data_IF_171704791034
#
_entry.id   IF_171704791034
#
_cell.length_a   1.000
_cell.length_b   1.000
_cell.length_c   1.000
_cell.angle_alpha   90.00
_cell.angle_beta   90.00
_cell.angle_gamma   90.00
#
_symmetry.space_group_name_H-M   'P 1'
#
loop_
_entity.id
_entity.type
_entity.pdbx_description
1 polymer ?
#
# COMPACT_ATOMS: atom_id res chain seq x y z
N UNK A 1 -25.63 23.23 -50.35
CA UNK A 1 -24.96 23.96 -49.79
C UNK A 1 -23.88 23.25 -49.04
N UNK A 2 -22.62 23.11 -48.92
CA UNK A 2 -21.53 22.34 -48.41
C UNK A 2 -21.19 23.37 -47.04
N UNK A 3 -21.13 22.13 -46.01
CA UNK A 3 -20.09 22.25 -44.80
C UNK A 3 -19.49 21.31 -44.34
N UNK A 4 -18.31 21.66 -45.31
CA UNK A 4 -17.23 20.97 -44.92
C UNK A 4 -16.65 21.18 -43.09
N UNK A 5 -16.19 20.19 -42.41
CA UNK A 5 -16.11 20.42 -40.53
C UNK A 5 -14.46 19.60 -40.67
N UNK A 6 -13.51 20.62 -40.81
CA UNK A 6 -12.28 19.55 -40.99
C UNK A 6 -11.59 19.69 -39.63
N UNK A 7 -11.99 18.92 -38.82
CA UNK A 7 -11.59 18.65 -37.10
C UNK A 7 -10.08 18.85 -37.33
N UNK A 8 -9.48 19.89 -37.06
CA UNK A 8 -8.26 20.40 -37.28
C UNK A 8 -7.53 19.20 -35.88
N UNK A 9 -6.70 18.38 -35.63
CA UNK A 9 -5.63 17.99 -35.09
C UNK A 9 -4.65 18.74 -34.84
N UNK A 10 -3.88 19.22 -33.97
CA UNK A 10 -2.92 20.21 -34.14
C UNK A 10 -1.79 19.82 -34.87
N UNK A 11 -2.12 20.66 -36.17
CA UNK A 11 -1.31 20.12 -37.42
C UNK A 11 0.12 19.90 -37.36
N UNK A 12 1.12 20.79 -36.61
CA UNK A 12 2.41 20.72 -36.38
C UNK A 12 2.77 18.99 -36.10
N UNK A 13 2.16 18.52 -35.49
CA UNK A 13 2.78 16.99 -34.78
C UNK A 13 1.92 16.19 -36.24
N UNK A 14 0.99 15.88 -36.41
CA UNK A 14 0.93 15.49 -37.47
C UNK A 14 1.76 15.31 -38.99
N UNK A 15 1.81 16.56 -39.19
CA UNK A 15 2.54 17.38 -40.04
C UNK A 15 4.14 17.08 -39.49
N UNK A 16 4.89 16.46 -38.52
CA UNK A 16 5.86 16.77 -38.11
C UNK A 16 6.24 14.82 -38.03
N UNK A 17 5.18 13.95 -37.73
CA UNK A 17 5.00 12.42 -37.71
C UNK A 17 4.98 11.95 -39.71
N UNK A 18 4.32 12.76 -40.51
CA UNK A 18 4.66 12.41 -41.43
C UNK A 18 6.27 12.42 -42.46
N UNK A 19 6.92 13.41 -42.36
CA UNK A 19 7.77 14.02 -42.54
C UNK A 19 8.96 12.81 -41.66
N UNK A 20 8.82 12.42 -40.70
CA UNK A 20 9.93 11.56 -40.08
C UNK A 20 9.30 10.14 -40.43
N UNK A 21 8.46 9.78 -41.04
CA UNK A 21 7.73 8.59 -41.23
C UNK A 21 8.60 8.17 -42.73
N UNK A 22 8.42 9.73 -43.78
CA UNK A 22 9.29 9.28 -45.09
C UNK A 22 10.60 9.60 -45.03
N UNK A 23 11.50 10.22 -44.12
CA UNK A 23 12.60 10.00 -43.96
C UNK A 23 13.13 8.63 -43.72
N UNK A 24 12.34 7.92 -42.71
CA UNK A 24 12.52 6.44 -42.29
C UNK A 24 12.67 6.01 -43.70
N UNK A 25 11.30 5.82 -44.09
CA UNK A 25 11.32 5.32 -45.47
C UNK A 25 12.46 5.24 -46.68
N UNK A 26 13.00 6.56 -46.60
CA UNK A 26 14.16 6.62 -46.89
C UNK A 26 15.05 6.16 -46.84
N UNK A 27 15.44 5.78 -45.66
CA UNK A 27 16.91 5.37 -45.06
C UNK A 27 16.68 4.01 -45.37
N UNK A 28 15.44 3.27 -44.94
CA UNK A 28 14.97 2.10 -44.62
C UNK A 28 15.25 1.16 -46.51
N UNK A 29 14.86 2.26 -47.46
CA UNK A 29 14.99 1.51 -48.57
C UNK A 29 16.94 1.68 -49.00
N UNK A 30 18.13 2.98 -48.81
CA UNK A 30 19.06 3.05 -48.90
C UNK A 30 19.49 1.19 -47.93
N UNK A 31 19.35 1.17 -47.23
CA UNK A 31 20.12 -0.03 -46.19
C UNK A 31 19.61 -1.34 -47.35
N UNK A 32 18.28 -1.54 -47.83
CA UNK A 32 17.82 -2.57 -48.70
C UNK A 32 18.99 -2.68 -49.96
N UNK A 33 18.93 -1.56 -50.81
CA UNK A 33 19.67 -0.82 -51.76
C UNK A 33 21.22 -1.01 -51.85
N UNK A 34 22.32 -1.01 -51.03
CA UNK A 34 23.58 -0.78 -50.60
C UNK A 34 24.09 -1.79 -49.67
N UNK A 35 24.70 -2.69 -50.07
CA UNK A 35 25.31 -3.59 -49.68
C UNK A 35 26.14 -3.97 -48.58
N UNK A 36 26.17 -2.60 -48.10
CA UNK A 36 27.23 -2.63 -46.95
C UNK A 36 26.40 -1.56 -45.62
N UNK A 37 26.27 -2.43 -44.55
CA UNK A 37 25.26 -2.28 -43.56
C UNK A 37 25.44 -1.10 -42.59
N UNK A 38 25.54 -0.05 -43.08
CA UNK A 38 26.37 1.50 -42.18
C UNK A 38 25.47 1.05 -40.70
N UNK A 39 26.48 0.91 -39.63
CA UNK A 39 26.08 1.17 -38.38
C UNK A 39 25.50 2.54 -37.76
N UNK A 40 25.97 3.17 -38.30
CA UNK A 40 25.32 4.74 -38.12
C UNK A 40 23.90 5.08 -39.22
N UNK A 41 23.83 4.56 -40.09
CA UNK A 41 22.68 4.17 -40.53
C UNK A 41 21.14 3.94 -39.38
N UNK A 42 22.02 2.68 -39.15
CA UNK A 42 20.65 1.76 -38.33
C UNK A 42 20.54 2.34 -36.43
N UNK A 43 21.16 3.03 -36.25
CA UNK A 43 21.54 3.92 -35.21
C UNK A 43 20.48 4.85 -35.49
N UNK A 44 20.59 5.78 -36.57
CA UNK A 44 19.48 6.69 -36.89
C UNK A 44 18.30 6.28 -37.30
N UNK A 45 18.45 4.78 -38.05
CA UNK A 45 16.69 4.45 -38.17
C UNK A 45 16.18 3.89 -36.74
N UNK A 46 16.77 3.93 -35.99
CA UNK A 46 16.37 3.28 -34.16
C UNK A 46 15.65 4.15 -33.79
N UNK A 47 16.40 5.48 -33.44
CA UNK A 47 16.32 6.33 -33.18
C UNK A 47 15.23 7.44 -33.40
N UNK A 48 15.04 7.12 -34.84
CA UNK A 48 13.57 7.38 -35.67
C UNK A 48 12.50 6.58 -35.29
N UNK A 49 12.70 5.59 -35.14
CA UNK A 49 11.46 4.53 -34.91
C UNK A 49 11.37 5.00 -33.82
N UNK A 50 11.90 4.47 -31.85
CA UNK A 50 11.90 5.66 -31.21
C UNK A 50 11.04 6.56 -30.80
N UNK A 51 11.08 8.06 -31.83
CA UNK A 51 10.52 9.07 -32.03
C UNK A 51 8.93 8.70 -32.55
N UNK A 52 8.95 8.18 -33.47
CA UNK A 52 7.68 7.29 -34.19
C UNK A 52 6.95 6.84 -32.82
N UNK A 53 7.69 6.15 -31.97
CA UNK A 53 6.69 5.27 -31.29
C UNK A 53 6.12 6.18 -30.40
N UNK A 54 7.40 7.34 -29.64
CA UNK A 54 6.41 8.31 -28.77
C UNK A 54 5.48 9.36 -29.50
N UNK A 55 5.57 9.62 -30.05
CA UNK A 55 4.34 10.37 -30.86
C UNK A 55 3.47 9.52 -30.94
N UNK A 56 3.55 8.43 -31.98
CA UNK A 56 2.26 7.39 -31.72
C UNK A 56 1.62 7.39 -30.21
N UNK A 57 2.35 7.36 -29.30
CA UNK A 57 1.61 6.95 -27.89
C UNK A 57 1.61 8.59 -26.63
N UNK A 58 2.12 9.48 -27.39
CA UNK A 58 1.42 10.81 -27.37
C UNK A 58 0.17 10.91 -27.94
N UNK A 59 -0.11 10.83 -29.22
CA UNK A 59 -1.26 10.19 -30.45
C UNK A 59 -2.42 9.50 -29.58
N UNK A 60 -2.06 8.65 -28.92
CA UNK A 60 -2.92 7.55 -28.49
C UNK A 60 -3.14 7.86 -27.30
N UNK A 61 -2.78 8.51 -26.58
CA UNK A 61 -3.06 8.98 -25.15
C UNK A 61 -3.91 11.03 -25.67
N UNK A 62 -3.36 11.17 -26.31
CA UNK A 62 -4.50 12.54 -26.68
C UNK A 62 -5.87 12.36 -27.53
N UNK A 63 -5.94 10.96 -28.23
CA UNK A 63 -7.21 10.47 -29.15
C UNK A 63 -8.06 9.90 -27.92
N UNK A 64 -7.39 9.37 -27.09
CA UNK A 64 -8.13 8.70 -25.86
C UNK A 64 -8.73 9.52 -24.53
N UNK A 65 -8.63 10.93 -24.83
CA UNK A 65 -8.97 12.39 -24.01
C UNK A 65 -10.39 12.89 -25.02
N UNK A 66 -10.51 12.68 -25.69
CA UNK A 66 -11.85 13.37 -26.53
C UNK A 66 -12.56 12.19 -26.99
N UNK A 67 -13.63 11.71 -25.67
CA UNK A 67 -15.24 11.78 -25.87
C UNK A 67 -15.56 11.43 -24.30
N UNK A 68 -15.63 12.40 -23.83
CA UNK A 68 -16.79 13.30 -22.90
C UNK A 68 -16.55 14.38 -22.53
N UNK A 69 -17.36 15.34 -23.36
CA UNK A 69 -18.06 16.82 -23.23
C UNK A 69 -18.84 16.66 -21.77
N UNK A 70 -18.80 17.97 -20.40
CA UNK A 70 -18.22 19.24 -20.55
C UNK A 70 -17.90 19.15 -18.68
N UNK A 71 -17.06 19.86 -18.18
CA UNK A 71 -16.68 21.02 -17.82
C UNK A 71 -15.49 21.05 -17.30
N UNK A 72 -15.23 22.39 -17.68
CA UNK A 72 -13.67 23.39 -17.66
C UNK A 72 -13.49 23.92 -16.13
N UNK A 73 -12.50 22.76 -15.65
CA UNK A 73 -11.90 23.47 -14.31
C UNK A 73 -10.65 23.10 -13.93
N UNK A 74 -9.69 24.06 -14.15
CA UNK A 74 -8.25 24.17 -13.39
C UNK A 74 -7.66 22.57 -14.00
N UNK A 75 -6.64 22.17 -14.62
CA UNK A 75 -5.99 20.99 -15.12
C UNK A 75 -4.88 20.88 -13.73
N UNK A 76 -5.28 20.51 -12.66
CA UNK A 76 -4.55 19.49 -11.48
C UNK A 76 -3.94 18.36 -12.74
N UNK A 77 -3.59 17.55 -12.67
CA UNK A 77 -2.77 16.23 -13.24
C UNK A 77 -3.11 15.48 -12.39
N UNK A 78 -4.74 14.67 -12.63
CA UNK A 78 -5.28 14.34 -11.83
C UNK A 78 -4.79 12.67 -12.12
N UNK A 79 -3.97 11.66 -10.70
CA UNK A 79 -3.90 10.73 -11.02
C UNK A 79 -4.49 9.63 -12.32
N UNK A 80 -4.52 9.07 -13.02
CA UNK A 80 -5.07 8.15 -13.99
C UNK A 80 -5.84 6.78 -13.19
N UNK A 81 -7.09 6.57 -13.44
CA UNK A 81 -8.18 5.59 -12.60
C UNK A 81 -7.08 4.31 -12.45
N UNK A 82 -6.55 3.93 -13.99
CA UNK A 82 -6.15 2.60 -13.55
C UNK A 82 -4.73 2.17 -12.40
N UNK A 83 -4.48 3.48 -11.48
CA UNK A 83 -3.97 4.03 -10.93
C UNK A 83 -4.15 3.99 -9.77
N UNK A 84 -5.69 4.02 -9.64
CA UNK A 84 -6.39 4.33 -8.85
C UNK A 84 -6.93 2.73 -7.76
N UNK A 85 -6.81 2.92 -6.29
CA UNK A 85 -7.83 1.83 -6.00
C UNK A 85 -9.52 1.88 -5.76
N UNK A 86 -9.78 0.83 -6.58
CA UNK A 86 -11.50 0.70 -6.87
C UNK A 86 -11.91 1.26 -5.42
N UNK A 87 -11.49 0.93 -4.23
CA UNK A 87 -12.37 1.26 -2.83
C UNK A 87 -12.26 2.23 -2.52
N UNK A 88 -10.72 2.51 -2.37
CA UNK A 88 -10.38 4.18 -1.90
C UNK A 88 -10.43 5.29 -2.88
N UNK A 89 -10.60 5.20 -3.88
CA UNK A 89 -10.31 6.09 -4.83
C UNK A 89 -9.31 6.70 -5.19
N UNK A 90 -8.42 6.08 -4.21
CA UNK A 90 -6.86 6.51 -4.26
C UNK A 90 -5.50 6.57 -4.63
N UNK A 91 -4.50 6.60 -4.96
CA UNK A 91 -3.55 6.20 -5.55
C UNK A 91 -3.08 5.06 -4.74
N UNK A 92 -2.56 3.65 -5.61
CA UNK A 92 -2.83 2.96 -5.02
C UNK A 92 -1.02 2.87 -4.71
N UNK A 93 -0.49 2.43 -3.40
CA UNK A 93 0.32 2.53 -3.28
C UNK A 93 1.75 0.88 -2.58
N UNK A 94 0.28 -0.29 -2.67
CA UNK A 94 0.77 -1.94 -2.50
C UNK A 94 -0.24 -2.70 -3.33
N UNK A 95 -0.24 -2.09 -4.60
CA UNK A 95 -1.04 -3.37 -5.52
C UNK A 95 -1.22 -4.80 -5.25
N UNK A 96 -2.35 -5.30 -5.20
CA UNK A 96 -2.62 -6.39 -4.91
C UNK A 96 -4.09 -7.23 -5.73
N UNK A 97 -3.90 -8.24 -6.51
CA UNK A 97 -4.64 -8.76 -7.12
C UNK A 97 -5.63 -9.65 -6.14
N UNK A 98 -6.45 -9.79 -6.59
CA UNK A 98 -7.17 -10.63 -5.90
C UNK A 98 -8.09 -12.04 -6.68
N UNK A 99 -8.73 -13.08 -6.15
CA UNK A 99 -9.02 -14.16 -7.49
C UNK A 99 -10.08 -13.72 -8.51
N UNK A 100 -10.32 -12.71 -8.73
CA UNK A 100 -11.04 -12.17 -9.41
C UNK A 100 -10.57 -11.36 -11.01
N UNK A 101 -8.94 -11.57 -10.33
CA UNK A 101 -7.95 -10.52 -11.24
C UNK A 101 -8.09 -8.91 -11.14
N UNK A 102 -9.12 -8.23 -10.55
CA UNK A 102 -9.11 -7.07 -10.13
C UNK A 102 -8.12 -6.44 -9.19
N UNK A 103 -7.27 -5.66 -9.51
CA UNK A 103 -5.81 -5.06 -8.61
C UNK A 103 -6.57 -3.64 -7.35
N UNK A 104 -6.16 -3.57 -6.41
CA UNK A 104 -6.82 -3.05 -5.11
C UNK A 104 -5.23 -2.76 -4.72
N UNK A 105 -5.53 -1.73 -4.08
CA UNK A 105 -4.56 -1.22 -2.24
C UNK A 105 -4.66 -2.58 -1.28
N UNK A 106 -3.88 -3.14 -1.02
CA UNK A 106 -3.29 -3.80 0.07
C UNK A 106 -4.42 -3.83 1.00
N UNK A 107 -4.08 -2.67 1.92
CA UNK A 107 -4.38 -1.93 3.17
C UNK A 107 -6.33 -2.36 2.68
N UNK A 108 -6.96 -1.58 2.43
CA UNK A 108 -8.42 -1.68 2.08
C UNK A 108 -8.96 -2.94 1.76
N UNK A 109 -8.36 -3.67 0.29
CA UNK A 109 -8.99 -5.01 0.38
C UNK A 109 -8.75 -6.12 1.38
N UNK A 110 -7.77 -5.79 2.34
CA UNK A 110 -6.82 -6.75 3.51
C UNK A 110 -8.05 -6.47 4.17
N UNK A 111 -8.96 -5.05 4.64
CA UNK A 111 -9.94 -4.55 5.69
C UNK A 111 -11.34 -4.86 5.09
N UNK A 112 -11.49 -5.29 3.67
CA UNK A 112 -12.41 -5.75 3.26
C UNK A 112 -13.05 -7.23 3.55
N UNK A 113 -11.59 -7.78 3.43
CA UNK A 113 -11.90 -9.36 3.63
C UNK A 113 -11.97 -9.44 5.04
N UNK A 114 -10.78 -9.07 5.90
CA UNK A 114 -11.12 -9.30 7.78
C UNK A 114 -12.83 -8.75 8.30
N UNK A 115 -13.53 -7.78 7.68
CA UNK A 115 -14.88 -7.61 8.15
C UNK A 115 -15.52 -8.53 7.37
N UNK A 116 -14.90 -10.14 7.01
CA UNK A 116 -16.06 -11.36 6.40
C UNK A 116 -16.52 -11.00 5.00
N UNK A 117 -16.24 -10.16 4.22
CA UNK A 117 -16.98 -10.28 2.31
C UNK A 117 -15.96 -11.30 2.01
N UNK A 118 -16.98 -12.16 1.12
CA UNK A 118 -16.34 -13.15 0.38
C UNK A 118 -16.83 -12.63 -1.01
N UNK A 119 -16.63 -11.32 -1.21
CA UNK A 119 -17.06 -11.31 -2.53
C UNK A 119 -15.97 -10.30 -3.16
N UNK A 120 -15.88 -9.91 -4.37
CA UNK A 120 -15.36 -8.88 -5.13
C UNK A 120 -16.00 -6.99 -4.96
N UNK A 121 -15.18 -6.44 -4.32
CA UNK A 121 -15.74 -5.09 -4.19
C UNK A 121 -16.66 -4.62 -5.38
N UNK A 122 -15.60 -4.77 -6.69
CA UNK A 122 -15.58 -3.70 -8.01
C UNK A 122 -17.51 -5.00 -8.41
N UNK A 123 -16.68 -6.08 -8.90
CA UNK A 123 -17.75 -7.05 -9.56
C UNK A 123 -18.80 -7.83 -8.85
N UNK A 124 -19.11 -7.62 -7.71
CA UNK A 124 -19.68 -8.10 -6.85
C UNK A 124 -19.83 -10.17 -6.76
N UNK A 125 -19.03 -10.45 -8.22
CA UNK A 125 -18.63 -11.74 -7.54
C UNK A 125 -18.17 -12.30 -6.60
N UNK A 126 -18.34 -13.49 -5.98
CA UNK A 126 -17.53 -14.48 -5.33
C UNK A 126 -16.54 -14.91 -5.23
N UNK A 127 -15.58 -14.54 -4.50
CA UNK A 127 -14.16 -14.78 -4.23
C UNK A 127 -13.93 -16.45 -4.31
N UNK A 128 -13.28 -17.35 -5.11
CA UNK A 128 -12.68 -18.55 -5.00
C UNK A 128 -12.10 -19.03 -3.68
N UNK A 129 -11.23 -17.58 -3.53
CA UNK A 129 -10.19 -17.77 -2.47
C UNK A 129 -9.54 -16.20 -2.21
N UNK A 130 -9.30 -15.90 -0.83
CA UNK A 130 -9.01 -14.58 -0.43
C UNK A 130 -7.11 -14.61 -0.34
N UNK A 131 -6.63 -14.83 -1.01
CA UNK A 131 -5.45 -15.05 -1.08
C UNK A 131 -5.16 -13.52 -1.52
N UNK A 132 -4.01 -12.79 -1.51
CA UNK A 132 -3.39 -11.41 -1.96
C UNK A 132 -2.02 -11.59 -2.99
N UNK A 133 -2.44 -11.31 -3.97
CA UNK A 133 -0.80 -11.76 -4.64
C UNK A 133 -0.26 -10.33 -4.95
N UNK A 134 0.95 -10.08 -5.12
CA UNK A 134 1.42 -8.77 -5.39
C UNK A 134 1.05 -8.40 -7.17
N UNK A 135 1.07 -7.21 -7.02
CA UNK A 135 0.72 -6.83 -8.43
C UNK A 135 1.97 -6.25 -8.81
N UNK A 136 3.33 -6.82 -9.01
CA UNK A 136 4.47 -6.17 -9.49
C UNK A 136 5.09 -4.78 -10.76
N UNK A 137 3.88 -5.66 -11.55
CA UNK A 137 3.85 -4.57 -12.77
C UNK A 137 2.79 -3.43 -12.80
N UNK A 138 1.40 -3.54 -11.80
CA UNK A 138 0.98 -2.27 -12.06
C UNK A 138 2.04 -1.42 -10.70
N UNK A 139 2.84 -1.83 -10.03
CA UNK A 139 3.56 -1.34 -8.65
C UNK A 139 4.71 -0.55 -9.61
N UNK A 140 5.49 -1.12 -10.44
CA UNK A 140 6.31 -0.42 -10.80
C UNK A 140 5.64 0.80 -12.18
N UNK A 141 4.64 0.37 -13.10
CA UNK A 141 4.45 1.35 -13.33
C UNK A 141 3.77 2.89 -12.95
N UNK A 142 3.12 2.56 -11.57
CA UNK A 142 2.86 3.88 -10.83
C UNK A 142 3.69 4.34 -10.31
N UNK A 143 4.69 3.79 -9.97
CA UNK A 143 6.57 3.81 -9.41
C UNK A 143 6.99 5.20 -10.70
N UNK A 144 6.91 4.78 -11.53
CA UNK A 144 7.18 5.57 -13.04
C UNK A 144 6.44 6.81 -13.19
N UNK A 145 5.03 6.59 -13.14
CA UNK A 145 4.11 7.78 -13.01
C UNK A 145 4.39 8.78 -11.94
N UNK A 146 4.59 8.53 -10.40
CA UNK A 146 4.72 9.08 -9.76
C UNK A 146 6.19 10.08 -9.61
N UNK A 147 7.24 9.42 -10.36
CA UNK A 147 8.63 10.08 -10.58
C UNK A 147 8.15 10.68 -11.50
N UNK A 148 7.84 10.62 -12.60
CA UNK A 148 7.32 11.91 -14.06
C UNK A 148 7.15 12.53 -13.11
N UNK A 149 6.21 12.61 -12.66
CA UNK A 149 5.48 13.73 -12.09
C UNK A 149 5.73 14.79 -11.13
N UNK A 150 6.66 13.97 -10.16
CA UNK A 150 7.10 14.79 -9.27
C UNK A 150 6.49 14.46 -7.38
N UNK A 151 5.64 13.37 -7.79
CA UNK A 151 5.15 12.89 -6.58
C UNK A 151 5.83 11.94 -5.49
N UNK A 152 6.16 12.27 -4.72
CA UNK A 152 6.67 11.10 -3.69
C UNK A 152 5.93 9.96 -3.10
N UNK A 153 5.49 8.86 -3.63
CA UNK A 153 5.31 7.39 -2.81
C UNK A 153 5.75 7.49 -1.82
N UNK A 154 5.49 7.16 -0.47
CA UNK A 154 5.31 6.48 0.49
C UNK A 154 5.65 5.53 0.68
N UNK A 155 7.29 4.85 1.49
CA UNK A 155 7.86 3.70 1.76
C UNK A 155 6.87 2.87 1.40
N UNK A 156 7.10 1.41 1.11
CA UNK A 156 5.73 0.62 1.36
C UNK A 156 5.91 0.14 2.66
N UNK A 157 6.63 0.29 3.50
CA UNK A 157 6.67 -0.07 5.10
C UNK A 157 5.82 1.01 5.47
N UNK A 158 5.51 1.89 4.98
CA UNK A 158 4.14 3.41 6.19
C UNK A 158 3.06 3.06 6.30
N UNK A 159 2.15 1.60 5.63
CA UNK A 159 0.98 1.06 5.66
C UNK A 159 0.27 0.48 6.67
N UNK A 160 1.63 -0.42 7.02
CA UNK A 160 1.73 -1.23 8.37
C UNK A 160 1.16 -0.78 9.46
N UNK A 161 1.29 0.54 9.85
CA UNK A 161 1.07 1.50 11.00
C UNK A 161 -0.77 1.99 10.90
N UNK A 162 -1.67 1.61 10.04
CA UNK A 162 -2.77 2.03 10.17
C UNK A 162 -3.97 1.17 10.59
N UNK A 163 -3.19 -0.11 11.76
CA UNK A 163 -3.83 -0.32 13.37
C UNK A 163 -3.39 0.79 13.93
N UNK A 164 -2.45 2.07 13.62
CA UNK A 164 -1.92 2.96 14.68
C UNK A 164 -2.53 3.17 15.87
N UNK A 165 -1.79 2.97 17.29
CA UNK A 165 -2.74 3.10 18.36
C UNK A 165 -2.60 5.09 18.68
N UNK A 166 -4.11 5.13 18.79
CA UNK A 166 -4.73 6.27 19.26
C UNK A 166 -3.93 6.91 20.14
N UNK A 167 -4.28 8.07 20.88
CA UNK A 167 -3.91 8.82 22.23
C UNK A 167 -4.87 8.04 22.81
N UNK A 168 -5.82 7.95 22.74
CA UNK A 168 -6.64 6.98 23.51
C UNK A 168 -6.09 5.28 23.87
N UNK A 169 -5.69 4.93 23.18
CA UNK A 169 -5.70 3.47 23.22
C UNK A 169 -4.11 3.43 24.25
N UNK A 170 -3.56 4.44 24.01
CA UNK A 170 -2.29 5.06 25.07
C UNK A 170 -2.54 5.15 26.71
N UNK A 171 -3.62 6.29 26.25
CA UNK A 171 -3.76 6.42 27.99
C UNK A 171 -4.78 5.18 28.05
N UNK A 172 -5.72 4.35 27.62
CA UNK A 172 -6.19 3.05 28.44
C UNK A 172 -5.29 2.24 28.30
N UNK A 173 -3.76 1.80 27.86
CA UNK A 173 -3.02 1.43 28.08
C UNK A 173 -2.65 1.28 29.63
N UNK A 174 -1.96 2.43 29.78
CA UNK A 174 -1.27 3.29 30.69
C UNK A 174 -2.25 3.39 32.37
N UNK A 175 -3.86 3.33 31.85
CA UNK A 175 -5.03 3.21 33.07
C UNK A 175 -4.96 1.63 33.47
N UNK A 176 -5.27 0.85 32.48
CA UNK A 176 -4.80 -0.96 32.49
C UNK A 176 -3.56 -1.03 33.66
N UNK A 177 -2.52 -0.43 32.63
CA UNK A 177 -1.26 -0.56 34.18
C UNK A 177 -1.05 -0.34 35.05
N UNK A 178 -1.73 1.20 35.61
CA UNK A 178 -2.36 1.58 37.14
C UNK A 178 -3.33 0.62 37.61
N UNK A 179 -3.84 -0.04 37.14
CA UNK A 179 -4.94 -0.74 37.78
C UNK A 179 -4.04 -2.09 38.63
N UNK A 180 -2.86 -2.27 38.26
CA UNK A 180 -2.23 -3.43 38.41
C UNK A 180 -2.08 -3.44 39.91
N UNK A 181 -1.19 -2.62 40.38
CA UNK A 181 -1.56 -1.93 41.36
C UNK A 181 -2.42 -1.72 42.58
N UNK A 182 -3.53 -1.51 41.90
CA UNK A 182 -4.87 -1.65 43.11
C UNK A 182 -5.33 -3.05 43.57
N UNK A 183 -6.37 -2.92 43.57
CA UNK A 183 -7.30 -3.66 44.26
C UNK A 183 -7.62 -5.13 43.83
N UNK A 184 -7.85 -6.06 44.19
CA UNK A 184 -7.64 -7.66 43.62
C UNK A 184 -9.27 -7.65 42.46
N UNK A 185 -10.57 -7.18 42.41
CA UNK A 185 -11.09 -7.19 41.26
C UNK A 185 -10.46 -6.29 40.23
N UNK A 186 -9.67 -4.99 40.30
CA UNK A 186 -9.52 -3.92 39.66
C UNK A 186 -8.19 -4.99 38.55
N UNK A 187 -7.25 -5.66 39.49
CA UNK A 187 -5.82 -6.57 38.74
C UNK A 187 -6.88 -7.58 37.83
N UNK A 188 -7.97 -7.98 38.47
CA UNK A 188 -8.34 -9.26 37.44
C UNK A 188 -8.41 -8.94 35.98
N UNK A 189 -9.63 -7.75 36.42
CA UNK A 189 -10.17 -6.83 35.31
C UNK A 189 -9.00 -6.64 34.40
N UNK A 190 -7.90 -5.58 34.54
CA UNK A 190 -6.82 -4.65 34.00
C UNK A 190 -6.02 -5.98 32.96
N UNK A 191 -6.18 -7.51 34.36
CA UNK A 191 -4.83 -8.86 33.39
C UNK A 191 -5.74 -9.46 32.26
N UNK A 192 -6.93 -9.39 32.43
CA UNK A 192 -7.61 -10.23 31.53
C UNK A 192 -8.27 -9.34 30.28
N UNK A 193 -8.05 -7.91 30.51
CA UNK A 193 -8.22 -6.92 28.90
C UNK A 193 -6.85 -6.70 28.51
N UNK A 194 -5.79 -6.68 29.16
CA UNK A 194 -4.35 -6.46 28.81
C UNK A 194 -4.13 -8.18 28.35
N UNK A 195 -4.45 -9.60 28.59
CA UNK A 195 -4.09 -10.69 27.71
C UNK A 195 -5.29 -10.48 25.97
N UNK A 196 -6.44 -10.08 26.44
CA UNK A 196 -7.01 -9.63 24.97
C UNK A 196 -6.61 -9.00 24.18
N UNK A 197 -6.17 -7.95 24.30
CA UNK A 197 -5.65 -6.72 23.49
C UNK A 197 -4.55 -7.53 23.14
N UNK A 198 -3.57 -7.58 23.55
CA UNK A 198 -2.09 -8.16 23.09
C UNK A 198 -2.44 -9.73 22.33
N UNK A 199 -3.43 -10.37 22.68
CA UNK A 199 -3.86 -10.93 21.62
C UNK A 199 -4.62 -10.72 20.22
N UNK A 200 -5.56 -9.80 20.15
CA UNK A 200 -5.98 -8.96 19.42
C UNK A 200 -5.43 -8.14 18.48
N UNK A 201 -4.09 -7.29 19.03
CA UNK A 201 -3.93 -6.04 18.53
C UNK A 201 -2.04 -6.46 18.62
N UNK A 202 -1.57 -6.81 17.43
CA UNK A 202 0.16 -6.96 17.49
C UNK A 202 0.83 -5.33 17.68
N UNK A 203 -0.34 -4.73 17.59
CA UNK A 203 0.69 -2.76 17.53
C UNK A 203 0.42 -2.81 19.17
N UNK A 204 -0.56 -3.38 19.97
CA UNK A 204 -0.74 -3.04 21.22
C UNK A 204 0.59 -3.45 21.94
N UNK A 205 0.96 -4.84 21.35
CA UNK A 205 2.06 -5.30 22.06
C UNK A 205 3.89 -4.51 22.06
N UNK A 206 3.69 -3.39 21.60
CA UNK A 206 4.65 -2.39 21.04
C UNK A 206 4.62 -1.19 22.18
N UNK A 207 3.54 -1.67 22.62
CA UNK A 207 3.11 -0.21 23.85
C UNK A 207 4.19 -0.70 24.91
N UNK A 208 4.47 -2.09 25.36
CA UNK A 208 5.13 -3.01 26.52
C UNK A 208 6.40 -2.51 26.29
N UNK A 209 7.11 -2.12 24.87
CA UNK A 209 8.66 -1.75 25.01
C UNK A 209 8.44 -0.69 24.77
N UNK A 210 7.33 0.53 25.01
CA UNK A 210 7.90 1.99 24.14
C UNK A 210 8.01 2.22 26.17
N UNK A 211 6.98 1.91 27.39
CA UNK A 211 6.63 2.12 28.45
C UNK A 211 8.31 1.02 28.87
N UNK A 212 8.79 1.79 29.56
CA UNK A 212 10.55 1.09 30.71
C UNK A 212 9.33 -0.05 32.07
N UNK A 213 9.17 0.49 32.31
CA UNK A 213 8.06 0.04 33.57
C UNK A 213 6.29 -1.03 33.69
N UNK A 214 6.39 -1.10 32.06
CA UNK A 214 4.87 -2.08 31.56
C UNK A 214 5.17 -2.98 32.33
N UNK A 215 6.06 -4.02 32.04
CA UNK A 215 5.78 -5.21 32.70
C UNK A 215 6.45 -5.34 33.85
N UNK A 216 7.24 -4.60 34.92
CA UNK A 216 7.63 -4.35 36.17
C UNK A 216 5.39 -4.29 36.74
N UNK A 217 4.85 -2.98 36.39
CA UNK A 217 3.89 -2.70 36.63
C UNK A 217 2.98 -4.29 36.67
N UNK A 218 3.12 -4.97 35.05
CA UNK A 218 2.19 -5.74 34.78
C UNK A 218 2.35 -7.06 36.01
N UNK A 219 4.04 -7.46 36.43
CA UNK A 219 3.98 -8.47 37.27
C UNK A 219 4.41 -7.59 39.05
N UNK A 220 3.66 -6.79 39.23
CA UNK A 220 3.05 -6.60 40.62
C UNK A 220 2.46 -7.27 41.33
N UNK A 221 1.14 -7.74 40.58
CA UNK A 221 0.58 -8.53 41.84
C UNK A 221 1.27 -10.21 42.16
N UNK A 222 2.10 -10.43 41.41
CA UNK A 222 2.96 -11.44 41.28
C UNK A 222 3.78 -11.44 42.18
N UNK A 223 4.46 -10.09 42.45
CA UNK A 223 5.79 -9.80 43.74
C UNK A 223 4.93 -9.97 44.62
N UNK A 224 4.01 -9.06 45.04
CA UNK A 224 3.66 -9.23 46.28
C UNK A 224 3.13 -10.06 47.33
N UNK A 225 3.44 -11.20 46.87
CA UNK A 225 2.68 -12.63 47.12
C UNK A 225 3.80 -13.46 48.52
N UNK A 226 5.21 -12.05 48.81
CA UNK A 226 6.14 -13.09 49.79
C UNK A 226 5.30 -13.47 51.19
N UNK A 227 3.78 -13.29 51.41
CA UNK A 227 3.16 -13.96 52.41
C UNK A 227 2.11 -14.25 51.95
N UNK A 228 1.74 -15.58 52.27
CA UNK A 228 0.78 -16.92 52.54
C UNK A 228 -0.58 -16.19 51.73
N UNK A 229 -0.49 -15.60 50.86
CA UNK A 229 -1.44 -15.05 49.26
C UNK A 229 -1.68 -15.73 48.53
N UNK A 230 -2.23 -16.87 48.21
CA UNK A 230 -2.13 -17.41 47.31
C UNK A 230 -2.42 -17.08 45.85
N UNK A 231 -1.75 -16.41 45.16
CA UNK A 231 -1.98 -15.66 43.83
C UNK A 231 -3.47 -16.45 42.87
N UNK A 232 -4.47 -15.30 42.73
CA UNK A 232 -5.75 -15.95 42.26
C UNK A 232 -5.43 -16.64 40.63
N UNK A 233 -5.62 -17.91 40.75
CA UNK A 233 -4.86 -18.87 39.46
C UNK A 233 -5.40 -17.94 38.39
N UNK A 234 -6.49 -17.35 37.99
CA UNK A 234 -7.04 -16.69 36.52
C UNK A 234 -6.40 -15.41 36.42
N UNK A 235 -5.71 -14.83 37.75
CA UNK A 235 -5.16 -13.73 37.35
C UNK A 235 -3.88 -13.93 37.10
N UNK A 236 -3.14 -15.58 37.99
CA UNK A 236 -2.09 -15.56 37.43
C UNK A 236 -1.90 -16.12 35.59
N UNK A 237 -2.88 -16.63 35.20
CA UNK A 237 -2.80 -16.89 33.61
C UNK A 237 -2.90 -15.92 32.81
N UNK A 238 -3.75 -14.86 33.55
CA UNK A 238 -4.00 -13.85 32.32
C UNK A 238 -2.68 -12.98 32.24
N UNK A 239 -2.23 -12.93 33.49
CA UNK A 239 -0.74 -12.39 33.10
C UNK A 239 0.48 -13.25 32.49
N UNK A 240 0.06 -14.37 32.84
CA UNK A 240 1.74 -15.53 31.98
C UNK A 240 1.00 -15.17 30.63
N UNK A 241 -0.15 -14.91 29.89
CA UNK A 241 -0.61 -15.53 28.75
C UNK A 241 -0.55 -14.05 27.90
N UNK A 242 -0.24 -13.09 28.77
CA UNK A 242 -0.10 -11.55 28.54
C UNK A 242 1.21 -11.80 28.09
N UNK A 243 2.67 -12.26 28.98
CA UNK A 243 3.63 -12.14 28.60
C UNK A 243 4.27 -13.22 27.48
N UNK A 244 3.32 -14.55 27.50
CA UNK A 244 3.97 -15.12 26.21
C UNK A 244 3.13 -14.51 25.08
N UNK A 245 1.86 -13.55 24.76
CA UNK A 245 1.86 -13.14 23.81
C UNK A 245 2.66 -12.01 23.52
N UNK A 246 3.13 -11.64 24.71
CA UNK A 246 4.05 -10.10 24.13
C UNK A 246 5.50 -10.68 23.30
N UNK A 247 6.11 -12.08 23.90
CA UNK A 247 7.21 -12.59 23.53
C UNK A 247 7.49 -13.46 22.12
N UNK A 248 6.46 -13.42 21.53
CA UNK A 248 5.34 -13.72 20.33
C UNK A 248 6.02 -12.38 19.35
N UNK A 249 6.10 -11.00 19.35
CA UNK A 249 6.53 -10.24 18.59
C UNK A 249 8.09 -10.08 18.63
N UNK A 250 8.82 -9.95 17.47
CA UNK A 250 10.01 -9.84 17.13
C UNK A 250 10.36 -8.73 17.74
N UNK A 251 9.66 -7.68 17.80
CA UNK A 251 10.59 -6.27 18.34
C UNK A 251 10.24 -6.78 19.85
N UNK A 252 9.79 -7.34 20.67
CA UNK A 252 9.67 -7.36 22.25
C UNK A 252 10.60 -8.49 22.50
N UNK A 253 11.91 -9.33 22.00
CA UNK A 253 12.73 -10.24 22.42
C UNK A 253 13.65 -9.54 23.00
N UNK A 254 13.99 -8.34 22.76
CA UNK A 254 14.93 -7.88 23.40
C UNK A 254 14.30 -7.21 24.92
N UNK A 255 13.13 -7.04 25.01
CA UNK A 255 12.45 -6.46 26.86
C UNK A 255 12.84 -7.95 27.38
N UNK A 256 12.80 -9.01 27.18
CA UNK A 256 12.80 -10.06 27.77
C UNK A 256 14.35 -11.07 28.15
N UNK A 257 15.02 -9.66 27.39
CA UNK A 257 16.82 -10.46 27.94
C UNK A 257 16.84 -9.50 29.45
N UNK A 258 16.40 -7.82 29.19
CA UNK A 258 16.50 -7.11 30.03
C UNK A 258 16.31 -6.98 31.39
N UNK A 259 15.13 -7.51 32.06
CA UNK A 259 14.32 -7.78 33.16
C UNK A 259 14.62 -9.34 33.85
N UNK A 260 15.49 -9.76 33.51
CA UNK A 260 15.87 -11.41 33.74
C UNK A 260 17.39 -11.43 34.62
N UNK A 261 18.12 -10.17 34.52
CA UNK A 261 19.73 -10.35 35.20
C UNK A 261 19.30 -9.28 36.47
#
# INVERSE_FOLDING_TARGET
MAKSGVFEGDPTTVVKAVELKKELQKMVRAIVDEDDVNLEALDRAQQMLFALRELKLKKTVSLKLHNHQYDHEMASETVPEEFKCPLSKELMRDPVIIATGQTYDKPFIQKWLKAGNRTCPLTQQVLSHTVLTPNHLIREMITQWCKNHGIKLPDAVSYMNEEGLTGADRDHFLSLLGKMSLTLPEQKEAAKELRLLTKRMPSFRALFGESLDAISQLLSPLSQSNCETVVHPDLQEDVITTLLNLSIHDNNKSLSLKHLQ
#
